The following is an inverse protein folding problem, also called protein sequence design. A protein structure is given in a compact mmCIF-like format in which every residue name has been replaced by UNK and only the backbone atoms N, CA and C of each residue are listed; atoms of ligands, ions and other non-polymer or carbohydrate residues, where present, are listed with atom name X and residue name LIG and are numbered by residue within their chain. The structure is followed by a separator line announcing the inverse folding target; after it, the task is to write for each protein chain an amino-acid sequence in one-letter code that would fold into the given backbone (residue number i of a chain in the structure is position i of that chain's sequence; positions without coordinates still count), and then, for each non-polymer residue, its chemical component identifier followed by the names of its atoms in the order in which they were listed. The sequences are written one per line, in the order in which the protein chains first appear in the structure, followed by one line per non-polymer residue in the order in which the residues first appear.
data_IF_508495299281
#
_entry.id   IF_508495299281
#
_cell.length_a   1.000
_cell.length_b   1.000
_cell.length_c   1.000
_cell.angle_alpha   90.00
_cell.angle_beta   90.00
_cell.angle_gamma   90.00
#
_symmetry.space_group_name_H-M   'P 1'
#
loop_
_entity.id
_entity.type
_entity.pdbx_description
1 polymer ?
#
# COMPACT_ATOMS: atom_id res chain seq x y z
N UNK A 1 21.75 3.11 3.04
CA UNK A 1 20.95 3.44 3.38
C UNK A 1 21.69 3.95 4.71
N UNK A 2 21.57 5.21 5.43
CA UNK A 2 21.72 5.81 6.23
C UNK A 2 20.87 5.00 7.82
N UNK A 3 21.18 4.08 8.13
CA UNK A 3 20.99 3.51 9.22
C UNK A 3 21.37 3.99 10.50
N UNK A 4 21.98 5.05 10.37
CA UNK A 4 22.56 5.95 12.25
C UNK A 4 21.34 6.23 12.98
N UNK A 5 21.66 5.95 13.72
CA UNK A 5 20.23 6.76 14.63
C UNK A 5 20.96 8.20 14.95
N UNK A 6 19.90 9.15 14.50
CA UNK A 6 20.37 10.88 14.47
C UNK A 6 19.43 11.40 15.53
N UNK A 7 18.87 10.96 16.26
CA UNK A 7 18.24 11.12 17.79
C UNK A 7 18.41 10.06 19.05
N UNK A 8 18.20 10.95 20.01
CA UNK A 8 18.75 9.92 21.38
C UNK A 8 17.76 9.80 21.96
N UNK A 9 18.17 8.77 23.28
CA UNK A 9 17.16 7.48 23.74
C UNK A 9 15.83 8.44 24.69
N UNK A 10 16.31 9.78 24.98
CA UNK A 10 15.67 10.49 25.74
C UNK A 10 14.35 10.99 25.13
N UNK A 11 14.82 11.77 23.77
CA UNK A 11 13.60 12.21 22.62
C UNK A 11 13.05 11.28 21.93
N UNK A 12 12.99 10.01 22.04
CA UNK A 12 12.53 9.00 21.24
C UNK A 12 11.54 8.61 22.63
N UNK A 13 11.89 8.17 23.71
CA UNK A 13 11.08 7.51 24.90
C UNK A 13 10.08 8.75 25.39
N UNK A 14 10.31 10.25 25.22
CA UNK A 14 9.97 11.27 25.32
C UNK A 14 8.38 11.08 24.22
N UNK A 15 8.76 11.19 23.01
CA UNK A 15 7.85 11.11 21.79
C UNK A 15 6.91 9.55 22.27
N UNK A 16 7.45 8.41 22.24
CA UNK A 16 6.43 7.28 22.46
C UNK A 16 5.70 7.28 24.04
N UNK A 17 6.12 8.14 24.70
CA UNK A 17 5.01 7.88 25.79
C UNK A 17 3.95 9.23 25.96
N UNK A 18 3.83 10.14 24.75
CA UNK A 18 2.94 11.08 24.92
C UNK A 18 2.07 10.35 23.57
N UNK A 19 2.89 9.51 22.66
CA UNK A 19 1.98 8.71 21.76
C UNK A 19 0.92 7.90 22.40
N UNK A 20 1.94 6.93 23.31
CA UNK A 20 1.49 6.00 24.50
C UNK A 20 -0.11 6.90 25.20
N UNK A 21 0.58 7.85 25.74
CA UNK A 21 -0.32 8.25 26.50
C UNK A 21 -1.97 9.17 26.06
N UNK A 22 -1.87 8.77 24.89
CA UNK A 22 -3.20 8.86 23.99
C UNK A 22 -3.65 8.06 22.97
N UNK A 23 -3.15 7.28 23.13
CA UNK A 23 -3.92 6.05 22.71
C UNK A 23 -4.75 5.04 24.07
N UNK A 24 -3.66 5.15 25.08
CA UNK A 24 -4.70 4.62 26.63
C UNK A 24 -5.48 5.45 26.85
N UNK A 25 -5.79 6.66 26.30
CA UNK A 25 -7.21 7.62 26.52
C UNK A 25 -8.11 7.18 25.69
N UNK A 26 -7.92 6.68 24.37
CA UNK A 26 -8.42 6.03 23.25
C UNK A 26 -9.51 4.96 23.46
N UNK A 27 -8.14 3.83 23.66
CA UNK A 27 -8.46 2.55 23.60
C UNK A 27 -8.46 1.71 24.90
N UNK A 28 -9.67 0.31 24.87
CA UNK A 28 -9.68 0.02 26.13
C UNK A 28 -9.54 -1.74 25.84
N UNK A 29 -8.98 -2.28 26.70
CA UNK A 29 -8.30 -3.81 26.81
C UNK A 29 -9.65 -4.70 26.33
N UNK A 30 -9.63 -5.26 25.92
CA UNK A 30 -10.17 -6.27 24.54
C UNK A 30 -10.20 -8.29 25.57
N UNK A 31 -11.74 -8.45 25.79
CA UNK A 31 -11.61 -10.13 26.38
C UNK A 31 -10.98 -10.79 24.52
N UNK A 32 -11.22 -10.88 23.68
CA UNK A 32 -11.11 -11.37 22.40
C UNK A 32 -10.12 -9.98 21.58
N UNK A 33 -9.17 -9.97 20.71
CA UNK A 33 -8.58 -8.56 20.74
C UNK A 33 -8.51 -8.90 19.42
N UNK A 34 -8.60 -8.33 18.21
CA UNK A 34 -8.49 -8.11 17.03
C UNK A 34 -6.84 -7.76 16.39
N UNK A 35 -6.17 -8.14 15.30
CA UNK A 35 -4.88 -7.19 14.65
C UNK A 35 -5.87 -7.75 12.64
N UNK A 36 -5.70 -6.66 12.29
CA UNK A 36 -5.70 -6.84 10.99
C UNK A 36 -4.64 -6.29 10.37
N UNK A 37 -3.89 -6.37 9.48
CA UNK A 37 -2.64 -6.04 8.79
C UNK A 37 -2.98 -5.44 7.44
N UNK A 38 -2.82 -4.76 7.02
CA UNK A 38 -3.13 -4.10 5.58
C UNK A 38 -1.61 -4.00 4.68
N UNK A 39 -2.47 -4.54 3.51
CA UNK A 39 -1.82 -4.84 2.46
C UNK A 39 -2.04 -4.43 1.44
N UNK A 40 -0.94 -3.74 0.37
CA UNK A 40 -0.91 -3.07 -0.77
C UNK A 40 0.41 -1.95 -1.28
N UNK A 41 0.62 -1.70 -2.54
CA UNK A 41 1.50 -1.12 -2.90
C UNK A 41 1.47 0.42 -2.33
N UNK A 42 2.26 1.53 -2.18
CA UNK A 42 1.65 2.79 -2.01
C UNK A 42 0.69 3.12 -3.15
N UNK A 43 0.13 4.56 -2.63
CA UNK A 43 -0.88 4.70 -3.38
C UNK A 43 -2.41 4.25 -3.95
N UNK A 44 -2.30 2.50 -3.42
CA UNK A 44 -3.45 1.86 -3.32
C UNK A 44 -4.36 2.26 -2.88
N UNK A 45 -4.51 2.72 -2.06
CA UNK A 45 -5.84 3.12 -1.35
C UNK A 45 -6.23 2.40 0.14
N UNK A 46 -4.94 1.82 1.14
CA UNK A 46 -5.02 1.38 2.28
C UNK A 46 -5.97 1.89 3.28
N UNK A 47 -5.66 3.07 3.02
CA UNK A 47 -7.15 4.01 3.81
C UNK A 47 -8.74 3.27 3.22
N UNK A 48 -8.51 3.66 2.49
CA UNK A 48 -9.99 2.93 1.83
C UNK A 48 -10.63 1.53 3.25
N UNK A 49 -9.41 0.68 3.12
CA UNK A 49 -10.04 -0.46 3.96
C UNK A 49 -9.93 -0.39 5.42
N UNK A 50 -8.76 0.86 5.97
CA UNK A 50 -8.52 0.91 7.44
C UNK A 50 -9.74 1.71 7.61
N UNK A 51 -10.44 2.89 6.76
CA UNK A 51 -11.88 3.15 7.01
C UNK A 51 -13.23 2.22 7.48
N UNK A 52 -13.16 1.69 6.37
CA UNK A 52 -14.03 0.15 6.32
C UNK A 52 -14.06 -0.32 7.54
N UNK A 53 -13.13 -0.80 7.90
CA UNK A 53 -12.32 -1.74 8.85
C UNK A 53 -13.19 -0.68 10.88
N UNK A 54 -12.40 0.17 10.82
CA UNK A 54 -12.13 1.13 11.73
C UNK A 54 -13.25 2.55 12.16
N UNK A 55 -14.78 2.14 11.53
CA UNK A 55 -15.86 2.99 11.16
C UNK A 55 -16.31 3.66 12.96
N UNK A 56 -16.10 2.44 13.54
CA UNK A 56 -16.47 3.01 15.00
C UNK A 56 -15.22 3.76 15.93
N UNK A 57 -14.05 4.05 15.46
CA UNK A 57 -12.81 4.20 16.00
C UNK A 57 -12.75 3.13 17.19
N UNK A 58 -12.67 1.74 17.30
CA UNK A 58 -12.64 0.93 18.17
C UNK A 58 -10.94 0.30 17.96
N UNK A 59 -10.69 0.54 16.84
CA UNK A 59 -8.90 0.59 16.41
C UNK A 59 -7.53 1.23 16.61
N UNK A 60 -6.51 0.90 17.27
CA UNK A 60 -5.58 1.40 16.95
C UNK A 60 -4.66 1.45 15.74
N UNK A 61 -5.04 2.46 14.94
CA UNK A 61 -4.25 2.25 13.73
C UNK A 61 -2.68 2.84 13.88
N UNK A 62 -2.13 1.59 13.90
CA UNK A 62 -0.20 2.35 14.10
C UNK A 62 0.11 1.79 12.17
N UNK A 63 0.60 2.80 11.83
CA UNK A 63 1.97 3.11 10.65
C UNK A 63 2.63 3.71 11.01
N UNK A 64 3.98 3.78 10.77
CA UNK A 64 5.25 3.89 10.39
C UNK A 64 5.26 5.26 10.17
N UNK A 65 4.63 5.85 9.43
CA UNK A 65 4.60 7.39 8.71
C UNK A 65 3.96 8.46 9.51
N UNK A 66 3.37 8.08 10.06
CA UNK A 66 2.24 8.83 11.00
C UNK A 66 2.99 8.98 12.40
N UNK A 67 3.78 8.46 12.22
CA UNK A 67 5.36 8.45 13.74
C UNK A 67 6.33 9.79 13.17
N UNK A 68 6.25 9.46 11.91
CA UNK A 68 8.14 10.74 11.77
C UNK A 68 7.84 11.94 11.91
N UNK A 69 6.62 12.38 11.59
CA UNK A 69 6.55 13.70 12.19
C UNK A 69 6.74 14.25 14.06
N UNK A 70 7.00 13.30 14.81
CA UNK A 70 7.13 13.18 16.54
C UNK A 70 8.99 13.29 16.05
N UNK A 71 9.18 12.55 15.15
CA UNK A 71 11.18 13.05 14.95
C UNK A 71 11.42 14.32 15.51
N UNK A 72 12.68 14.69 16.21
CA UNK A 72 12.85 15.91 16.89
C UNK A 72 13.36 16.90 15.95
N UNK A 73 14.17 16.31 14.31
CA UNK A 73 14.90 16.83 13.60
C UNK A 73 13.79 16.51 11.80
N UNK A 74 12.48 16.57 12.66
CA UNK A 74 11.43 16.45 11.72
C UNK A 74 11.45 17.44 10.04
N UNK A 75 11.43 18.82 10.78
CA UNK A 75 11.30 19.76 10.10
C UNK A 75 12.65 20.22 9.56
N UNK A 76 13.43 20.25 10.21
CA UNK A 76 15.18 19.95 9.62
C UNK A 76 15.04 19.54 8.77
N UNK A 77 15.12 18.07 8.58
CA UNK A 77 15.61 17.03 7.67
C UNK A 77 14.37 17.57 6.59
N UNK A 78 12.99 17.87 6.09
CA UNK A 78 12.60 18.15 5.58
C UNK A 78 12.93 18.90 4.64
N UNK A 79 13.48 20.17 5.49
CA UNK A 79 13.65 21.62 4.68
C UNK A 79 15.03 21.46 4.10
N UNK A 80 15.86 20.13 4.77
CA UNK A 80 16.98 19.90 3.72
C UNK A 80 17.11 18.75 2.48
N UNK A 81 16.23 17.93 2.86
CA UNK A 81 16.12 16.81 2.17
C UNK A 81 14.98 17.04 1.36
N UNK A 82 13.60 17.65 1.30
CA UNK A 82 13.00 17.36 0.73
C UNK A 82 11.79 16.25 0.58
N UNK A 83 12.13 15.41 -1.08
CA UNK A 83 11.51 14.11 -0.63
C UNK A 83 12.46 13.14 -0.28
N UNK A 84 13.64 13.39 0.05
CA UNK A 84 14.21 12.11 0.38
C UNK A 84 14.03 12.21 1.76
N UNK A 85 13.34 13.22 2.80
CA UNK A 85 13.56 13.41 4.12
C UNK A 85 13.13 11.78 4.38
N UNK A 86 12.19 11.36 4.13
CA UNK A 86 11.73 10.18 4.47
C UNK A 86 13.31 8.73 5.19
N UNK A 87 14.65 9.14 4.57
CA UNK A 87 15.33 8.04 5.00
C UNK A 87 15.96 8.01 5.76
N UNK A 88 15.95 9.61 6.19
CA UNK A 88 16.80 9.85 7.48
C UNK A 88 15.73 9.44 8.83
N UNK A 89 14.25 9.24 8.38
CA UNK A 89 13.13 9.05 9.98
C UNK A 89 12.82 7.20 9.81
N UNK A 90 13.71 6.80 8.89
CA UNK A 90 12.86 5.59 8.69
C UNK A 90 13.36 4.45 9.86
N UNK A 91 14.44 4.71 10.70
CA UNK A 91 14.53 3.99 11.98
C UNK A 91 13.96 4.53 13.55
N UNK A 92 13.64 5.70 13.02
CA UNK A 92 12.59 6.27 14.28
C UNK A 92 11.25 5.85 14.31
N UNK A 93 10.74 5.45 12.66
CA UNK A 93 9.42 4.82 12.24
C UNK A 93 9.03 3.72 12.73
N UNK A 94 10.00 3.11 12.73
CA UNK A 94 10.47 1.51 12.72
C UNK A 94 10.42 0.80 14.34
N UNK A 95 11.22 1.53 15.10
CA UNK A 95 11.57 1.39 16.46
C UNK A 95 10.21 2.49 16.82
N UNK A 96 9.88 3.29 16.99
CA UNK A 96 8.19 3.46 17.57
C UNK A 96 7.41 2.72 16.57
N UNK A 97 6.82 1.80 15.96
CA UNK A 97 6.04 0.75 15.48
C UNK A 97 5.97 -0.24 16.75
N UNK A 98 7.28 -0.49 16.30
CA UNK A 98 7.53 -1.55 17.26
C UNK A 98 7.25 -1.56 18.53
N UNK A 99 7.89 -0.56 19.25
CA UNK A 99 7.35 -0.17 20.77
C UNK A 99 6.05 -0.10 20.57
N UNK A 100 5.38 0.74 19.95
CA UNK A 100 3.40 0.68 20.09
C UNK A 100 3.08 -0.36 19.89
N UNK A 101 3.43 -1.49 19.23
CA UNK A 101 3.12 -2.91 18.92
C UNK A 101 3.12 -3.91 20.22
N UNK A 102 4.30 -3.55 20.92
CA UNK A 102 4.39 -4.19 22.61
C UNK A 102 3.44 -3.72 23.01
N UNK A 103 3.15 -2.45 23.31
CA UNK A 103 2.12 -2.29 24.11
C UNK A 103 1.09 -2.34 23.94
N UNK A 104 0.23 -2.38 22.88
CA UNK A 104 -0.72 -2.85 22.19
C UNK A 104 -0.77 -4.13 22.33
N UNK A 105 -0.15 -4.88 22.00
CA UNK A 105 -0.18 -6.87 22.78
C UNK A 105 -0.17 -6.71 24.39
N UNK A 106 0.23 -6.20 24.98
CA UNK A 106 0.03 -6.72 26.15
C UNK A 106 -1.10 -5.93 26.74
N UNK A 107 -1.72 -4.46 26.80
CA UNK A 107 -3.14 -3.76 26.79
C UNK A 107 -4.10 -4.76 26.52
N UNK A 108 -3.70 -5.83 25.24
CA UNK A 108 -4.88 -6.51 24.27
C UNK A 108 -6.12 -5.15 23.40
N UNK A 109 -5.15 -4.19 22.88
CA UNK A 109 -6.46 -3.45 22.06
C UNK A 109 -6.08 -4.12 21.25
N UNK A 110 -7.38 -3.87 20.29
CA UNK A 110 -7.86 -3.98 19.04
C UNK A 110 -6.63 -3.41 17.71
N UNK A 111 -6.21 -3.79 16.75
CA UNK A 111 -5.37 -2.97 16.21
C UNK A 111 -5.36 -3.10 14.57
N UNK A 112 -5.14 -1.79 13.82
CA UNK A 112 -5.02 -2.45 12.51
C UNK A 112 -3.64 -1.89 12.15
N UNK A 113 -2.61 -2.48 11.88
CA UNK A 113 -1.37 -2.22 11.22
C UNK A 113 -1.23 -2.14 9.93
N UNK A 114 -0.78 -0.78 9.31
CA UNK A 114 -0.21 -0.16 8.17
C UNK A 114 0.85 -1.59 7.51
N UNK A 115 1.02 -2.24 6.59
CA UNK A 115 1.95 -2.49 5.84
C UNK A 115 1.72 -2.22 4.16
N UNK A 116 2.62 -2.49 3.45
CA UNK A 116 2.87 -2.93 1.80
C UNK A 116 3.11 -4.45 1.51
N UNK A 117 3.34 -4.91 2.18
CA UNK A 117 4.19 -6.40 1.72
C UNK A 117 5.04 -6.37 1.14
N UNK A 118 5.97 -5.54 1.12
CA UNK A 118 7.33 -5.15 0.66
C UNK A 118 7.99 -6.85 0.91
N UNK A 119 8.26 -7.39 1.97
CA UNK A 119 8.60 -8.57 2.11
C UNK A 119 7.54 -9.17 3.17
N UNK A 120 7.72 -10.60 3.10
CA UNK A 120 6.75 -11.75 3.47
C UNK A 120 7.06 -12.33 5.14
N UNK A 121 8.59 -12.25 5.74
CA UNK A 121 8.40 -12.00 6.57
C UNK A 121 8.13 -11.48 7.76
N UNK A 122 8.22 -10.24 7.40
CA UNK A 122 7.69 -9.27 8.58
C UNK A 122 6.02 -9.65 8.81
N UNK A 123 5.01 -9.26 7.83
CA UNK A 123 3.89 -9.44 8.41
C UNK A 123 3.47 -11.01 8.93
N UNK A 124 3.97 -11.84 8.28
CA UNK A 124 3.95 -13.58 8.96
C UNK A 124 4.83 -13.45 10.74
N UNK A 125 5.66 -12.78 10.76
CA UNK A 125 6.21 -12.42 11.86
C UNK A 125 5.15 -11.55 13.10
N UNK A 126 4.76 -10.31 12.75
CA UNK A 126 3.79 -9.61 13.37
C UNK A 126 2.13 -10.69 13.60
N UNK A 127 1.73 -11.23 12.52
CA UNK A 127 0.75 -12.25 12.83
C UNK A 127 1.06 -13.17 13.89
N UNK A 128 1.83 -13.94 13.68
CA UNK A 128 2.54 -14.69 14.79
C UNK A 128 2.51 -14.28 16.30
N UNK A 129 3.05 -13.18 16.51
CA UNK A 129 3.38 -12.39 17.99
C UNK A 129 2.14 -12.17 18.36
N UNK A 130 1.27 -11.40 17.15
CA UNK A 130 -0.15 -11.27 17.75
C UNK A 130 -0.87 -12.55 18.29
N UNK A 131 -1.21 -13.38 17.51
CA UNK A 131 -1.38 -15.03 18.06
C UNK A 131 -1.11 -15.64 19.21
N UNK A 132 0.40 -15.57 19.20
CA UNK A 132 0.67 -16.09 20.79
C UNK A 132 0.23 -15.20 21.94
N UNK A 133 0.14 -13.96 21.52
CA UNK A 133 -0.90 -12.93 22.48
C UNK A 133 -2.29 -13.03 22.49
N UNK A 134 -3.03 -13.82 21.94
CA UNK A 134 -4.35 -14.44 21.82
C UNK A 134 -5.25 -13.44 20.89
N UNK A 135 -5.12 -13.19 19.78
CA UNK A 135 -5.48 -12.60 18.80
C UNK A 135 -6.19 -13.00 17.78
N UNK A 136 -7.15 -12.51 17.27
CA UNK A 136 -7.39 -13.01 16.25
C UNK A 136 -6.86 -11.80 14.76
N UNK A 137 -6.36 -12.66 13.94
CA UNK A 137 -5.20 -11.92 12.81
C UNK A 137 -5.70 -12.21 11.45
N UNK A 138 -5.96 -10.86 10.71
CA UNK A 138 -6.71 -11.19 9.81
C UNK A 138 -5.82 -10.60 8.21
N UNK A 139 -5.95 -10.70 7.33
CA UNK A 139 -4.64 -9.75 6.20
C UNK A 139 -5.80 -9.26 5.11
N UNK A 140 -5.40 -7.83 5.35
CA UNK A 140 -6.88 -7.26 4.12
C UNK A 140 -5.63 -6.66 2.91
N UNK A 141 -5.68 -7.07 1.74
CA UNK A 141 -5.33 -6.06 1.04
C UNK A 141 -6.12 -5.66 -0.40
N UNK A 142 -5.83 -4.19 -0.78
CA UNK A 142 -6.13 -3.88 -2.07
C UNK A 142 -5.34 -4.40 -3.25
N UNK A 143 -6.42 -4.73 -4.24
CA UNK A 143 -6.01 -5.29 -5.71
C UNK A 143 -6.23 -4.00 -6.30
N UNK A 144 -5.16 -3.11 -7.19
CA UNK A 144 -5.09 -2.57 -7.59
C UNK A 144 -3.88 -2.40 -8.76
N UNK A 145 -4.14 -2.05 -10.04
CA UNK A 145 -3.23 -1.57 -10.86
C UNK A 145 -2.11 -0.89 -10.58
N UNK A 146 -0.82 -1.28 -10.98
CA UNK A 146 0.12 -0.83 -10.87
C UNK A 146 0.17 0.67 -11.31
N UNK A 147 -0.58 1.02 -12.21
CA UNK A 147 -0.40 2.80 -13.04
C UNK A 147 -1.21 3.26 -12.33
N UNK A 148 -2.47 2.99 -11.37
CA UNK A 148 -3.34 3.63 -10.85
C UNK A 148 -2.63 3.80 -9.45
N UNK A 149 -2.07 2.98 -8.70
CA UNK A 149 -1.34 3.06 -7.75
C UNK A 149 -0.55 4.02 -7.44
N UNK A 150 0.59 4.51 -8.71
CA UNK A 150 1.51 4.91 -8.80
C UNK A 150 0.82 6.61 -9.19
N UNK A 151 -0.02 6.59 -9.96
CA UNK A 151 -0.69 7.92 -10.00
C UNK A 151 -1.08 8.38 -8.61
N UNK A 152 -1.93 7.30 -7.77
CA UNK A 152 -1.95 8.47 -6.06
C UNK A 152 -0.93 8.45 -5.49
N UNK A 153 0.26 7.85 -6.13
CA UNK A 153 1.08 8.45 -4.51
C UNK A 153 1.60 10.12 -4.99
N UNK A 154 1.21 10.40 -6.48
CA UNK A 154 1.57 11.67 -6.83
C UNK A 154 0.50 12.33 -6.66
N UNK A 155 -0.57 11.95 -6.74
CA UNK A 155 -2.20 12.76 -6.10
C UNK A 155 -1.93 13.14 -4.59
N UNK A 156 -1.56 12.17 -3.57
CA UNK A 156 -1.50 12.43 -2.72
C UNK A 156 -0.10 13.79 -2.15
N UNK A 157 0.79 13.44 -3.00
CA UNK A 157 2.05 14.40 -3.22
C UNK A 157 1.47 15.85 -3.09
N UNK A 158 1.04 16.38 -4.50
CA UNK A 158 0.11 17.30 -4.81
C UNK A 158 -1.10 18.12 -3.39
N UNK A 159 -1.36 16.88 -3.39
CA UNK A 159 -3.20 17.25 -2.15
C UNK A 159 -2.66 17.46 -0.78
N UNK A 160 -1.08 17.25 -0.23
CA UNK A 160 -0.56 17.73 0.93
C UNK A 160 -0.17 18.89 0.59
N UNK A 161 0.46 19.05 -0.05
CA UNK A 161 1.16 20.53 -1.00
C UNK A 161 -0.03 21.36 -0.55
N UNK A 162 -0.95 21.52 -1.51
CA UNK A 162 -2.45 22.02 -1.23
C UNK A 162 -2.78 22.47 -0.16
N UNK A 163 -2.95 21.52 0.75
CA UNK A 163 -2.93 21.78 2.23
C UNK A 163 -2.10 22.25 2.92
N UNK A 164 -0.94 22.34 2.68
CA UNK A 164 -0.11 23.38 3.64
C UNK A 164 0.33 22.32 4.44
N UNK A 165 0.29 20.76 4.27
CA UNK A 165 1.29 20.18 5.05
C UNK A 165 2.49 19.57 4.21
N UNK A 166 3.22 19.15 5.03
CA UNK A 166 5.10 18.65 4.91
C UNK A 166 4.54 17.49 4.12
N UNK A 167 4.60 17.45 2.44
CA UNK A 167 4.28 16.54 1.30
C UNK A 167 5.26 15.22 1.48
N UNK A 168 4.67 14.37 1.40
CA UNK A 168 5.75 12.48 1.20
C UNK A 168 5.22 12.65 0.55
N UNK A 169 6.61 12.52 -0.25
CA UNK A 169 7.09 11.62 -1.88
C UNK A 169 7.01 10.09 -1.19
N UNK A 170 6.46 9.45 -2.23
CA UNK A 170 7.09 8.18 -2.60
C UNK A 170 7.78 7.85 -3.71
N UNK A 171 9.14 8.19 -3.44
CA UNK A 171 10.20 7.47 -4.42
C UNK A 171 9.61 6.10 -5.30
N UNK A 172 9.36 6.33 -6.99
CA UNK A 172 8.79 5.37 -7.69
C UNK A 172 9.59 4.13 -7.40
N UNK A 173 10.94 4.30 -7.40
CA UNK A 173 11.46 3.09 -7.08
C UNK A 173 11.40 1.77 -5.71
N UNK A 174 10.76 2.88 -4.75
CA UNK A 174 10.23 2.00 -3.46
C UNK A 174 8.53 1.64 -3.61
N UNK A 175 7.77 2.34 -4.74
CA UNK A 175 6.22 1.88 -5.44
C UNK A 175 6.35 0.41 -5.96
N UNK A 176 7.93 0.54 -7.41
CA UNK A 176 8.20 -0.09 -8.25
C UNK A 176 8.60 -2.11 -7.29
N UNK A 177 9.66 -1.36 -6.19
CA UNK A 177 9.92 -2.75 -5.59
C UNK A 177 8.92 -3.16 -4.50
N UNK A 178 7.79 -2.92 -4.53
CA UNK A 178 6.55 -3.42 -3.97
C UNK A 178 5.51 -4.12 -5.09
N UNK A 179 5.45 -3.62 -6.52
CA UNK A 179 4.60 -3.89 -7.29
C UNK A 179 5.21 -5.56 -8.04
N UNK A 180 6.58 -5.36 -8.07
CA UNK A 180 7.56 -6.62 -8.45
C UNK A 180 7.26 -7.34 -7.69
N UNK A 181 6.91 -7.63 -5.78
CA UNK A 181 7.11 -8.77 -5.37
C UNK A 181 6.07 -8.89 -4.21
N UNK A 182 4.87 -7.97 -4.25
CA UNK A 182 3.79 -8.51 -3.80
C UNK A 182 3.25 -9.90 -4.38
N UNK A 183 3.16 -9.99 -5.03
CA UNK A 183 2.35 -11.05 -5.88
C UNK A 183 3.29 -12.45 -5.51
N UNK A 184 4.01 -12.41 -5.31
CA UNK A 184 4.91 -13.84 -4.72
C UNK A 184 4.99 -13.69 -3.12
N UNK A 185 5.06 -12.69 -2.58
CA UNK A 185 5.06 -12.81 -1.11
C UNK A 185 3.53 -13.00 -0.68
N UNK A 186 2.62 -12.50 -1.32
CA UNK A 186 1.17 -12.68 -0.84
C UNK A 186 0.76 -14.21 -1.03
N UNK A 187 2.13 -15.31 -1.95
CA UNK A 187 1.83 -16.46 -1.72
C UNK A 187 2.87 -17.24 -0.67
N UNK A 188 3.48 -16.45 -0.25
CA UNK A 188 4.64 -17.18 1.07
C UNK A 188 3.79 -16.83 2.23
N UNK A 189 3.27 -15.84 2.52
CA UNK A 189 1.96 -15.29 3.22
C UNK A 189 1.25 -16.48 3.49
N UNK A 190 0.27 -16.67 2.16
CA UNK A 190 -0.77 -17.67 2.10
C UNK A 190 -0.23 -19.22 2.22
N UNK A 191 0.98 -19.40 1.90
CA UNK A 191 1.49 -20.67 2.42
C UNK A 191 2.01 -21.03 4.01
N UNK A 192 1.84 -19.82 4.44
CA UNK A 192 2.47 -19.81 6.21
C UNK A 192 1.91 -20.19 7.30
N UNK A 193 0.23 -19.64 6.59
CA UNK A 193 -0.71 -20.70 7.22
C UNK A 193 -0.72 -19.40 8.71
N UNK A 194 -0.18 -18.46 8.72
CA UNK A 194 0.00 -17.13 9.65
C UNK A 194 -1.29 -16.52 10.39
N UNK A 195 -1.91 -16.25 9.44
CA UNK A 195 -3.68 -15.65 9.18
C UNK A 195 -4.85 -16.69 9.14
N UNK A 196 -5.35 -16.01 10.28
CA UNK A 196 -6.85 -16.88 10.05
C UNK A 196 -7.70 -16.79 9.18
N UNK A 197 -7.60 -15.14 8.77
CA UNK A 197 -8.30 -15.16 6.98
C UNK A 197 -7.15 -14.33 5.86
N UNK A 198 -7.63 -14.27 5.18
CA UNK A 198 -6.92 -13.03 3.89
C UNK A 198 -8.25 -12.87 2.82
N UNK A 199 -8.47 -11.55 2.72
CA UNK A 199 -9.49 -11.25 2.46
C UNK A 199 -8.09 -9.95 1.06
N UNK A 200 -8.98 -10.16 0.43
CA UNK A 200 -8.45 -9.07 -1.14
C UNK A 200 -10.02 -8.36 -1.74
N UNK A 201 -9.79 -6.90 -1.17
CA UNK A 201 -10.50 -5.64 -2.11
C UNK A 201 -10.18 -5.27 -3.23
N UNK A 202 -10.73 -4.84 -3.99
CA UNK A 202 -10.77 -3.53 -5.17
C UNK A 202 -10.45 -1.97 -4.05
N UNK A 203 -10.36 -1.12 -5.07
CA UNK A 203 -10.05 0.48 -4.29
C UNK A 203 -11.66 0.81 -3.92
N UNK A 204 -12.18 0.59 -4.23
CA UNK A 204 -13.80 0.88 -3.89
C UNK A 204 -14.54 -0.25 -2.88
N UNK A 205 -13.47 -1.10 -2.14
CA UNK A 205 -13.71 -1.89 -0.74
C UNK A 205 -14.47 -2.95 -1.17
N UNK A 206 -15.14 -3.35 -2.40
CA UNK A 206 -15.66 -4.77 -2.88
C UNK A 206 -14.91 -5.79 -2.40
N UNK A 207 -14.99 -6.56 -1.82
CA UNK A 207 -14.57 -8.00 -1.50
C UNK A 207 -14.50 -8.84 -2.83
N UNK A 208 -13.16 -8.96 -3.57
CA UNK A 208 -12.74 -10.20 -4.47
C UNK A 208 -11.98 -11.49 -4.03
N UNK A 209 -11.92 -11.65 -3.13
CA UNK A 209 -11.27 -13.11 -2.31
C UNK A 209 -11.56 -12.69 -0.79
N UNK A 210 -11.51 -14.12 -0.12
CA UNK A 210 -12.00 -14.52 0.97
C UNK A 210 -11.39 -15.97 1.60
N UNK A 211 -10.37 -16.52 2.13
CA UNK A 211 -9.73 -17.01 1.87
C UNK A 211 -10.88 -18.53 2.93
N UNK A 212 -11.12 -17.76 3.86
CA UNK A 212 -12.65 -18.73 4.55
C UNK A 212 -13.02 -19.34 3.89
N UNK A 213 -13.56 -18.62 2.75
CA UNK A 213 -14.68 -19.56 1.65
C UNK A 213 -13.95 -19.88 0.85
N UNK A 214 -12.95 -19.70 -0.17
CA UNK A 214 -11.97 -20.28 -0.89
C UNK A 214 -10.41 -21.25 -0.63
N UNK A 215 -10.54 -21.44 0.13
CA UNK A 215 -9.47 -21.80 0.90
C UNK A 215 -8.02 -22.42 -0.16
N UNK A 216 -8.68 -23.41 -1.26
CA UNK A 216 -7.86 -24.26 -2.08
C UNK A 216 -7.79 -22.97 -3.09
N UNK A 217 -7.87 -21.81 -3.22
CA UNK A 217 -7.77 -20.54 -4.51
C UNK A 217 -6.27 -20.20 -3.63
N UNK A 218 -5.18 -20.07 -4.64
CA UNK A 218 -4.07 -18.95 -4.13
C UNK A 218 -4.36 -17.34 -4.22
N UNK A 219 -4.13 -16.57 -3.03
CA UNK A 219 -4.93 -14.94 -3.80
C UNK A 219 -4.16 -14.74 -4.09
N UNK A 220 -2.62 -15.11 -4.63
CA UNK A 220 -1.86 -14.39 -5.69
C UNK A 220 -2.81 -14.15 -6.89
N UNK A 221 -3.12 -15.15 -7.76
CA UNK A 221 -4.02 -15.41 -8.42
C UNK A 221 -5.01 -14.44 -8.85
N UNK A 222 -5.62 -13.80 -7.72
CA UNK A 222 -6.37 -12.49 -7.54
C UNK A 222 -5.46 -11.47 -7.87
N UNK A 223 -4.38 -11.09 -7.55
CA UNK A 223 -3.46 -9.70 -7.38
C UNK A 223 -3.13 -9.85 -8.96
N UNK A 224 -2.80 -11.03 -9.29
CA UNK A 224 -2.06 -11.41 -11.24
C UNK A 224 -2.79 -11.04 -11.95
N UNK A 225 -4.65 -11.09 -11.99
CA UNK A 225 -5.70 -10.82 -12.50
C UNK A 225 -5.65 -9.71 -12.72
N UNK A 226 -6.14 -9.07 -11.52
CA UNK A 226 -6.09 -7.20 -11.34
C UNK A 226 -5.16 -6.96 -12.27
N UNK A 227 -3.88 -6.95 -12.07
CA UNK A 227 -2.43 -6.88 -12.31
C UNK A 227 -2.44 -6.14 -14.10
N UNK A 228 -3.16 -7.57 -14.73
CA UNK A 228 -2.89 -8.30 -15.93
C UNK A 228 -3.88 -7.64 -16.93
N UNK A 229 -5.64 -7.57 -16.07
CA UNK A 229 -6.25 -7.76 -16.86
C UNK A 229 -6.26 -6.52 -18.01
N UNK A 230 -7.40 -6.53 -18.49
CA UNK A 230 -7.64 -5.47 -19.94
C UNK A 230 -8.29 -4.04 -18.83
N UNK A 231 -7.65 -3.07 -19.52
CA UNK A 231 -8.49 -1.82 -19.11
C UNK A 231 -9.93 -1.54 -19.63
N UNK A 232 -10.73 -1.18 -18.88
CA UNK A 232 -11.76 -0.89 -19.28
C UNK A 232 -11.99 0.56 -20.03
N UNK A 233 -12.84 1.45 -20.93
CA UNK A 233 -13.00 2.06 -21.87
C UNK A 233 -13.19 3.63 -20.67
N UNK A 234 -13.80 3.32 -19.84
CA UNK A 234 -14.18 4.28 -18.51
C UNK A 234 -12.95 4.79 -17.91
N UNK A 235 -12.52 3.38 -17.47
CA UNK A 235 -11.44 3.35 -16.52
C UNK A 235 -10.12 4.30 -16.70
N UNK A 236 -10.24 4.26 -18.56
CA UNK A 236 -8.69 4.78 -19.35
C UNK A 236 -9.34 6.47 -19.38
N UNK A 237 -10.02 6.58 -19.39
CA UNK A 237 -10.98 8.12 -19.46
C UNK A 237 -11.08 8.68 -18.13
N UNK A 238 -11.06 8.48 -17.39
CA UNK A 238 -10.76 8.95 -15.99
C UNK A 238 -9.66 8.78 -15.23
N UNK A 239 -8.54 7.65 -15.86
CA UNK A 239 -7.45 7.70 -15.62
C UNK A 239 -6.51 8.95 -15.87
N UNK A 240 -6.87 9.34 -17.20
CA UNK A 240 -6.49 10.54 -18.05
C UNK A 240 -6.57 11.84 -17.62
N UNK A 241 -8.19 11.98 -17.00
CA UNK A 241 -8.89 12.91 -16.18
C UNK A 241 -8.14 13.04 -14.82
N UNK A 242 -7.33 12.07 -14.16
CA UNK A 242 -6.81 12.33 -13.22
C UNK A 242 -5.38 13.00 -13.45
N UNK A 243 -4.52 12.77 -14.69
CA UNK A 243 -3.33 12.54 -14.57
C UNK A 243 -3.15 14.46 -15.24
N UNK A 244 -4.10 14.59 -16.17
CA UNK A 244 -4.71 16.16 -16.42
C UNK A 244 -5.08 17.22 -15.01
N UNK A 245 -5.92 16.59 -13.99
CA UNK A 245 -6.06 16.99 -12.69
C UNK A 245 -4.79 17.22 -12.47
N UNK A 246 -3.87 16.33 -12.09
CA UNK A 246 -2.76 16.35 -11.51
C UNK A 246 -1.93 17.44 -12.27
N UNK A 247 -1.65 17.85 -13.13
CA UNK A 247 -0.44 18.45 -13.93
C UNK A 247 -1.47 19.96 -13.47
N UNK A 248 -2.57 19.85 -13.68
CA UNK A 248 -3.30 21.65 -13.39
C UNK A 248 -2.77 21.85 -11.80
N UNK A 249 -3.11 20.67 -11.11
CA UNK A 249 -2.75 20.98 -9.30
C UNK A 249 -1.57 21.70 -9.62
N UNK A 250 -0.46 21.27 -10.39
CA UNK A 250 1.45 21.17 -10.20
C UNK A 250 1.19 22.83 -11.04
N UNK A 251 0.80 23.17 -11.96
CA UNK A 251 0.68 24.35 -12.72
C UNK A 251 0.12 25.29 -11.98
N UNK A 252 -1.22 25.20 -11.04
CA UNK A 252 -1.39 26.20 -9.90
C UNK A 252 -0.73 26.84 -8.83
N UNK A 253 0.14 25.48 -8.49
CA UNK A 253 0.85 25.79 -7.38
C UNK A 253 2.61 26.66 -8.01
N UNK A 254 2.57 27.03 -9.48
CA UNK A 254 3.19 27.62 -10.04
C UNK A 254 5.00 26.78 -9.70
N UNK A 255 4.87 25.23 -9.78
CA UNK A 255 5.68 24.34 -9.86
C UNK A 255 6.49 24.79 -10.99
N UNK A 256 8.01 24.00 -10.77
CA UNK A 256 9.18 24.63 -11.52
C UNK A 256 8.59 23.83 -12.85
N UNK A 257 8.89 24.31 -14.11
CA UNK A 257 8.73 23.88 -15.17
C UNK A 257 9.20 22.68 -15.37
N UNK A 258 10.64 22.45 -14.72
CA UNK A 258 11.02 21.02 -15.30
C UNK A 258 10.04 19.82 -14.97
N UNK A 259 9.95 20.13 -13.60
CA UNK A 259 8.98 19.00 -12.48
C UNK A 259 7.69 19.24 -13.48
N UNK A 260 7.09 19.51 -14.01
CA UNK A 260 5.44 19.95 -15.13
C UNK A 260 5.54 18.94 -16.27
N UNK A 261 7.04 19.42 -16.69
CA UNK A 261 7.48 18.96 -18.12
C UNK A 261 7.90 17.49 -17.72
N UNK A 262 8.59 16.91 -17.22
CA UNK A 262 8.80 15.35 -16.93
C UNK A 262 7.65 14.76 -16.62
N UNK A 263 6.49 15.48 -16.10
CA UNK A 263 5.29 14.76 -15.29
C UNK A 263 4.80 14.73 -16.40
N UNK A 264 4.73 15.42 -17.58
CA UNK A 264 3.98 15.21 -19.10
C UNK A 264 4.56 14.11 -19.66
N UNK A 265 5.71 14.18 -19.37
CA UNK A 265 6.27 12.99 -20.56
C UNK A 265 6.01 11.52 -19.80
N UNK A 266 6.23 11.74 -18.45
CA UNK A 266 5.79 10.11 -17.65
C UNK A 266 4.23 9.90 -17.78
N UNK A 267 3.31 10.74 -17.89
CA UNK A 267 1.85 10.43 -18.64
C UNK A 267 1.91 10.07 -19.44
N UNK A 268 2.56 10.36 -20.67
CA UNK A 268 2.19 9.80 -22.04
C UNK A 268 3.10 8.72 -22.27
N UNK A 269 3.95 8.29 -21.63
CA UNK A 269 4.80 6.83 -21.26
C UNK A 269 4.01 5.76 -20.60
N UNK A 270 3.09 6.12 -19.69
CA UNK A 270 2.40 5.47 -18.64
C UNK A 270 1.06 5.41 -19.71
N UNK A 271 0.42 5.58 -20.53
CA UNK A 271 -0.57 5.82 -21.38
C UNK A 271 -0.29 5.43 -22.48
N UNK A 272 1.06 5.37 -23.25
CA UNK A 272 1.45 4.60 -24.48
C UNK A 272 1.86 3.06 -23.90
N UNK A 273 2.06 2.86 -22.61
CA UNK A 273 2.23 1.31 -22.39
C UNK A 273 0.64 0.50 -21.99
N UNK A 274 -0.19 1.52 -21.51
CA UNK A 274 -1.60 0.97 -21.59
C UNK A 274 -2.14 0.51 -22.89
N UNK A 275 -1.82 1.28 -24.07
CA UNK A 275 -2.36 1.05 -25.34
C UNK A 275 -1.55 -0.30 -26.12
N UNK A 276 -0.09 -0.52 -25.46
CA UNK A 276 0.58 -1.17 -26.19
C UNK A 276 0.39 -2.33 -25.66
N UNK A 277 -0.22 -2.89 -24.27
CA UNK A 277 -0.97 -3.67 -23.51
C UNK A 277 -2.15 -4.43 -24.27
N UNK A 278 -2.95 -3.13 -24.65
CA UNK A 278 -4.34 -3.78 -25.63
C UNK A 278 -3.92 -4.33 -27.06
N UNK A 279 -2.76 -3.78 -27.19
CA UNK A 279 -2.58 -4.23 -29.23
C UNK A 279 -1.88 -6.15 -28.97
N UNK A 280 -0.93 -5.85 -27.88
CA UNK A 280 -0.15 -7.49 -27.43
C UNK A 280 -1.21 -8.20 -27.01
N UNK A 281 -2.17 -8.19 -26.58
CA UNK A 281 -3.29 -8.75 -26.13
C UNK A 281 -4.55 -9.02 -27.38
N UNK A 282 -4.41 -8.54 -27.83
CA UNK A 282 -5.30 -8.73 -29.28
C UNK A 282 -4.48 -9.69 -30.19
N UNK A 283 -3.08 -9.35 -30.32
CA UNK A 283 -2.67 -9.99 -30.99
C UNK A 283 -2.52 -11.62 -30.42
N UNK A 284 -2.17 -11.71 -29.53
CA UNK A 284 -2.17 -12.56 -28.74
C UNK A 284 -3.42 -13.93 -28.63
N UNK A 285 -4.52 -13.18 -28.31
CA UNK A 285 -5.84 -13.50 -28.95
C UNK A 285 -6.04 -14.23 -30.48
N UNK A 286 -5.73 -13.28 -31.47
CA UNK A 286 -5.85 -13.71 -32.49
C UNK A 286 -5.32 -14.83 -32.74
N UNK A 287 -4.02 -14.95 -32.36
CA UNK A 287 -2.96 -16.08 -32.62
C UNK A 287 -4.03 -17.73 -32.12
N UNK A 288 -4.25 -17.31 -30.67
CA UNK A 288 -5.18 -18.41 -30.07
C UNK A 288 -5.94 -18.58 -30.75
N UNK A 289 -7.09 -17.92 -31.40
CA UNK A 289 -7.80 -17.93 -32.10
C UNK A 289 -7.56 -18.78 -33.62
N UNK A 290 -6.71 -18.27 -34.24
CA UNK A 290 -6.12 -19.24 -35.28
C UNK A 290 -5.18 -20.62 -35.12
N UNK A 291 -4.64 -21.06 -33.86
CA UNK A 291 -4.21 -22.20 -33.49
C UNK A 291 -5.48 -23.28 -33.43
N UNK A 292 -6.43 -22.81 -32.53
CA UNK A 292 -7.46 -23.36 -32.16
C UNK A 292 -8.61 -23.43 -33.13
N UNK A 293 -9.00 -23.21 -34.51
CA UNK A 293 -9.34 -23.48 -35.63
C UNK A 293 -8.30 -24.18 -36.53
N UNK A 294 -7.10 -24.12 -36.51
CA UNK A 294 -6.28 -25.01 -37.10
C UNK A 294 -6.83 -26.62 -36.41
N UNK A 295 -6.35 -26.77 -35.30
CA UNK A 295 -7.08 -27.97 -34.68
C UNK A 295 -8.10 -28.12 -34.91
N UNK A 296 -8.86 -27.56 -35.79
CA UNK A 296 -10.37 -28.13 -35.64
C UNK A 296 -10.57 -28.75 -36.83
N UNK A 297 -9.56 -28.23 -37.31
CA UNK A 297 -9.25 -28.70 -39.04
C UNK A 297 -9.01 -30.50 -39.83
N UNK A 298 -8.47 -30.81 -38.55
CA UNK A 298 -7.38 -32.13 -39.09
C UNK A 298 -7.88 -33.43 -38.59
N UNK A 299 -9.60 -33.55 -37.97
CA UNK A 299 -10.12 -34.21 -37.86
C UNK A 299 -11.15 -35.36 -39.29
N UNK A 300 -10.93 -34.68 -40.04
CA UNK A 300 -11.75 -35.07 -41.26
C UNK A 300 -11.42 -35.67 -42.58
N UNK A 301 -10.51 -36.86 -42.54
CA UNK A 301 -10.41 -37.71 -43.85
C UNK A 301 -10.64 -38.95 -42.87
#
# INVERSE_FOLDING_TARGET
MNDEKNYTDEEFQKAFQQILKFYKSRYSTQKNPKAFLLGGQPGAGKSGLENMINIKNEYVSISGDDYRKFHPLYDQLNKIYGKEASKYTQKWAGEMVEHLLKEARKEKWNVILEGTLRKAELPIKEARGFKENGYSVELYVVAVKPEKSYLGTLERYEEMIAKGRVPRMTPKEHHDLVVDNIIDNLEIIYKSKAFDNIKIFDRENNLLYNYKESPGINPKNILEKEFNRKWKIEEIREFKKKWENLIKMMENRKAPIKEVSQLKIEKEQVLESISKIKEQIKETAWSKKIEKDKSRGFGRS
#
